data_IF_923291115928
#
_entry.id   IF_923291115928
#
_cell.length_a   1.000
_cell.length_b   1.000
_cell.length_c   1.000
_cell.angle_alpha   90.00
_cell.angle_beta   90.00
_cell.angle_gamma   90.00
#
_symmetry.space_group_name_H-M   'P 1'
#
loop_
_entity.id
_entity.type
_entity.pdbx_description
1 polymer ?
#
# COMPACT_ATOMS: atom_id res chain seq x y z
N UNK A 1 66.40 -19.81 -19.04
CA UNK A 1 64.91 -19.74 -19.91
C UNK A 1 64.01 -19.89 -19.27
N UNK A 2 63.21 -18.90 -19.00
CA UNK A 2 62.04 -18.69 -18.39
C UNK A 2 60.78 -19.21 -18.72
N UNK A 3 59.93 -19.97 -18.42
CA UNK A 3 58.90 -19.99 -19.14
C UNK A 3 57.47 -19.11 -18.21
N UNK A 4 56.84 -18.41 -19.74
CA UNK A 4 55.83 -17.34 -18.74
C UNK A 4 54.07 -18.01 -18.64
N UNK A 5 54.00 -17.23 -17.29
CA UNK A 5 52.79 -17.98 -16.73
C UNK A 5 51.78 -16.48 -17.04
N UNK A 6 50.95 -16.93 -17.96
CA UNK A 6 49.88 -16.05 -18.50
C UNK A 6 48.65 -15.76 -17.33
N UNK A 7 48.16 -15.04 -16.74
CA UNK A 7 47.48 -14.86 -15.75
C UNK A 7 46.20 -13.74 -16.33
N UNK A 8 44.85 -14.64 -15.46
CA UNK A 8 43.70 -14.21 -16.46
C UNK A 8 42.96 -13.64 -15.40
N UNK A 9 42.41 -12.59 -15.56
CA UNK A 9 41.76 -11.69 -14.67
C UNK A 9 40.22 -12.16 -14.62
N UNK A 10 40.11 -12.23 -13.00
CA UNK A 10 38.50 -12.81 -12.50
C UNK A 10 37.50 -12.15 -12.64
N UNK A 11 36.09 -12.89 -13.34
CA UNK A 11 34.84 -12.27 -13.76
C UNK A 11 34.40 -11.54 -12.35
N UNK A 12 34.19 -10.39 -12.19
CA UNK A 12 32.92 -10.04 -10.93
C UNK A 12 31.56 -10.38 -10.73
N UNK A 13 31.46 -10.94 -9.67
CA UNK A 13 30.58 -11.63 -9.09
C UNK A 13 29.18 -10.63 -9.10
N UNK A 14 28.07 -11.02 -9.70
CA UNK A 14 26.70 -10.16 -9.88
C UNK A 14 26.20 -10.19 -8.34
N UNK A 15 25.63 -9.03 -7.72
CA UNK A 15 24.63 -9.43 -6.33
C UNK A 15 23.63 -10.07 -6.31
N UNK A 16 23.39 -11.20 -5.41
CA UNK A 16 22.09 -11.66 -5.51
C UNK A 16 21.43 -10.76 -4.61
N UNK A 17 19.44 -11.19 -5.21
CA UNK A 17 18.98 -10.19 -4.81
C UNK A 17 18.70 -11.06 -2.92
N UNK A 18 18.44 -9.55 -2.33
CA UNK A 18 18.23 -9.94 -0.93
C UNK A 18 16.57 -9.98 -0.78
N UNK A 19 16.16 -10.98 -0.79
CA UNK A 19 14.83 -11.15 -0.32
C UNK A 19 14.72 -10.87 1.77
N UNK A 20 13.94 -10.11 2.44
CA UNK A 20 13.82 -9.84 3.38
C UNK A 20 13.01 -11.52 3.89
N UNK A 21 13.38 -11.63 5.31
CA UNK A 21 13.25 -13.16 6.05
C UNK A 21 11.85 -12.99 6.01
N UNK A 22 10.81 -14.26 5.33
CA UNK A 22 9.90 -14.72 6.06
C UNK A 22 9.79 -14.74 7.58
N UNK A 23 8.97 -13.99 8.02
CA UNK A 23 8.53 -13.96 9.60
C UNK A 23 8.85 -15.52 10.31
N UNK A 24 9.35 -15.89 10.95
CA UNK A 24 9.18 -17.00 12.03
C UNK A 24 8.26 -17.42 12.99
N UNK A 25 7.71 -18.41 12.53
CA UNK A 25 6.44 -19.21 14.04
C UNK A 25 7.62 -19.06 15.06
N UNK A 26 7.11 -18.03 16.29
CA UNK A 26 7.13 -18.57 17.82
C UNK A 26 6.57 -19.13 18.29
N UNK A 27 6.77 -20.22 18.85
CA UNK A 27 6.04 -20.92 20.28
C UNK A 27 6.52 -20.51 21.56
N UNK A 28 5.17 -20.16 21.77
CA UNK A 28 4.39 -20.47 23.91
C UNK A 28 6.10 -20.05 24.45
N UNK A 29 5.41 -19.32 26.04
CA UNK A 29 4.06 -19.50 26.77
C UNK A 29 3.86 -18.81 27.37
N UNK A 30 2.51 -18.60 28.14
CA UNK A 30 1.81 -17.91 29.48
C UNK A 30 2.03 -17.14 30.52
N UNK A 31 1.43 -16.01 30.65
CA UNK A 31 0.85 -16.83 32.29
C UNK A 31 -0.49 -15.13 32.40
N UNK A 32 -1.38 -15.92 33.07
CA UNK A 32 -2.81 -15.40 34.17
C UNK A 32 -3.62 -14.27 33.93
N UNK A 33 -4.59 -14.68 33.12
CA UNK A 33 -6.16 -14.43 34.20
C UNK A 33 -6.72 -12.86 34.27
N UNK A 34 -7.63 -12.31 33.73
CA UNK A 34 -9.05 -12.07 35.23
C UNK A 34 -9.88 -11.66 33.72
N UNK A 35 -11.27 -12.28 34.34
CA UNK A 35 -12.75 -11.77 33.61
C UNK A 35 -13.18 -10.60 33.86
N UNK A 36 -13.73 -9.74 32.60
CA UNK A 36 -15.17 -9.54 32.63
C UNK A 36 -15.80 -8.34 31.86
N UNK A 37 -16.83 -8.00 31.17
CA UNK A 37 -17.98 -8.35 30.41
C UNK A 37 -18.61 -8.35 28.64
N UNK A 38 -18.77 -9.13 28.39
CA UNK A 38 -19.41 -9.08 26.94
C UNK A 38 -20.37 -7.46 26.86
N UNK A 39 -19.51 -6.53 25.73
CA UNK A 39 -19.97 -5.61 25.19
C UNK A 39 -20.53 -6.04 23.70
N UNK A 40 -21.30 -6.14 22.97
CA UNK A 40 -21.74 -6.06 22.20
C UNK A 40 -21.65 -4.91 21.05
N UNK A 41 -20.23 -5.55 19.98
CA UNK A 41 -19.47 -4.42 18.87
C UNK A 41 -20.41 -4.33 17.70
N UNK A 42 -21.34 -3.14 17.56
CA UNK A 42 -21.79 -2.85 16.66
C UNK A 42 -20.83 -1.81 15.56
N UNK A 43 -19.49 -2.63 15.12
CA UNK A 43 -18.90 -1.84 14.61
C UNK A 43 -18.70 -1.80 13.84
N UNK A 44 -18.71 -1.05 12.18
CA UNK A 44 -18.64 -0.84 10.53
C UNK A 44 -17.45 -1.39 10.20
N UNK A 45 -16.91 -2.29 9.85
CA UNK A 45 -15.89 -3.00 9.34
C UNK A 45 -15.65 -2.07 8.16
N UNK A 46 -14.42 -2.17 7.84
CA UNK A 46 -14.12 -1.16 6.57
C UNK A 46 -14.03 -2.43 5.84
N UNK A 47 -14.82 -2.45 4.60
CA UNK A 47 -14.73 -4.09 3.49
C UNK A 47 -14.41 -3.35 2.71
N UNK A 48 -13.12 -4.66 2.44
CA UNK A 48 -12.59 -5.01 1.31
C UNK A 48 -13.53 -4.73 0.02
N UNK A 49 -12.96 -4.08 -1.38
CA UNK A 49 -13.15 -4.57 -2.33
C UNK A 49 -13.83 -5.93 -2.74
N UNK A 50 -14.35 -6.31 -3.55
CA UNK A 50 -14.64 -8.11 -4.15
C UNK A 50 -13.90 -8.33 -5.09
N UNK A 51 -13.25 -9.78 -4.71
CA UNK A 51 -12.54 -10.03 -5.69
C UNK A 51 -12.73 -10.20 -7.60
N UNK A 52 -12.05 -9.64 -8.19
CA UNK A 52 -12.55 -10.02 -9.34
C UNK A 52 -13.22 -10.78 -10.00
N UNK A 53 -14.34 -10.95 -10.78
CA UNK A 53 -14.77 -12.13 -11.18
C UNK A 53 -14.17 -12.76 -12.48
N UNK A 54 -13.56 -11.50 -12.83
CA UNK A 54 -13.49 -12.63 -14.49
C UNK A 54 -11.55 -11.88 -14.59
N UNK A 55 -10.97 -12.21 -15.58
CA UNK A 55 -9.50 -11.44 -15.98
C UNK A 55 -9.89 -9.60 -16.54
N UNK A 56 -10.92 -9.85 -17.20
CA UNK A 56 -11.48 -8.52 -17.58
C UNK A 56 -11.38 -7.69 -16.25
N UNK A 57 -12.37 -7.98 -15.52
CA UNK A 57 -12.11 -6.92 -13.98
C UNK A 57 -11.19 -6.87 -13.51
N UNK A 58 -10.49 -7.67 -13.73
CA UNK A 58 -8.88 -7.20 -12.81
C UNK A 58 -8.19 -5.87 -13.38
N UNK A 59 -8.82 -5.35 -14.63
CA UNK A 59 -8.13 -3.81 -14.83
C UNK A 59 -7.29 -3.74 -15.74
N UNK A 60 -6.34 -4.74 -15.60
CA UNK A 60 -4.87 -4.83 -16.59
C UNK A 60 -5.19 -5.60 -17.88
N UNK A 61 -4.35 -4.76 -18.73
CA UNK A 61 -4.09 -5.56 -20.33
C UNK A 61 -3.97 -7.15 -20.01
N UNK A 62 -4.38 -8.14 -20.88
CA UNK A 62 -3.59 -9.82 -21.08
C UNK A 62 -2.05 -9.46 -21.15
N UNK A 63 -1.49 -8.76 -21.83
CA UNK A 63 -0.01 -8.77 -22.38
C UNK A 63 0.38 -8.54 -20.36
N UNK A 64 0.15 -7.55 -19.99
CA UNK A 64 0.58 -6.80 -18.58
C UNK A 64 0.33 -8.14 -17.46
N UNK A 65 -0.87 -9.19 -17.56
CA UNK A 65 -0.95 -9.91 -16.80
C UNK A 65 0.03 -11.14 -16.59
N UNK A 66 0.36 -11.15 -18.01
CA UNK A 66 0.81 -12.40 -18.32
C UNK A 66 2.56 -12.05 -18.23
N UNK A 67 3.31 -11.29 -18.44
CA UNK A 67 4.45 -10.22 -18.05
C UNK A 67 4.80 -10.27 -16.64
N UNK A 68 3.52 -10.23 -15.50
CA UNK A 68 3.51 -9.95 -14.63
C UNK A 68 3.62 -11.62 -13.54
N UNK A 69 2.60 -12.28 -14.17
CA UNK A 69 3.22 -13.68 -14.23
C UNK A 69 4.36 -14.27 -14.38
N UNK A 70 4.90 -14.42 -15.17
CA UNK A 70 5.99 -15.09 -15.93
C UNK A 70 7.17 -14.41 -14.85
N UNK A 71 7.05 -13.14 -14.55
CA UNK A 71 8.46 -12.82 -13.55
C UNK A 71 7.86 -13.18 -12.03
N UNK A 72 6.94 -13.53 -11.78
CA UNK A 72 6.58 -14.03 -10.03
C UNK A 72 7.77 -15.63 -10.51
N UNK A 73 7.24 -16.38 -12.08
CA UNK A 73 7.60 -17.77 -11.75
C UNK A 73 9.17 -17.51 -12.56
N UNK A 74 9.79 -16.59 -12.54
CA UNK A 74 11.33 -16.11 -12.78
C UNK A 74 12.07 -16.29 -11.26
N UNK A 75 11.42 -15.67 -10.69
CA UNK A 75 12.12 -15.31 -9.32
C UNK A 75 11.46 -16.35 -8.38
N UNK A 76 10.42 -17.29 -8.17
CA UNK A 76 10.16 -18.54 -8.13
C UNK A 76 10.64 -20.03 -8.20
N UNK A 77 10.98 -19.88 -9.55
CA UNK A 77 12.06 -20.77 -10.44
C UNK A 77 11.12 -21.69 -10.81
N UNK A 78 10.02 -22.48 -9.77
CA UNK A 78 9.21 -23.47 -10.16
C UNK A 78 7.96 -23.48 -8.84
N UNK A 79 7.24 -22.88 -8.71
CA UNK A 79 5.97 -22.17 -8.29
C UNK A 79 4.77 -22.87 -8.26
N UNK A 80 3.94 -23.13 -7.71
CA UNK A 80 2.47 -24.01 -8.14
C UNK A 80 1.66 -22.92 -8.71
N UNK A 81 0.62 -22.99 -8.89
CA UNK A 81 -0.35 -21.96 -9.05
C UNK A 81 -0.82 -21.27 -7.93
N UNK A 82 -1.51 -21.89 -7.05
CA UNK A 82 -1.77 -21.30 -5.40
C UNK A 82 -0.76 -20.21 -5.26
N UNK A 83 0.81 -20.63 -5.39
CA UNK A 83 1.86 -19.83 -4.76
C UNK A 83 1.67 -18.47 -5.61
N UNK A 84 1.72 -19.09 -7.36
CA UNK A 84 1.43 -17.47 -8.10
C UNK A 84 0.67 -16.79 -7.50
N UNK A 85 -0.98 -17.00 -7.74
CA UNK A 85 -1.97 -16.71 -6.47
C UNK A 85 -2.36 -15.85 -5.40
N UNK A 86 -1.33 -16.41 -4.47
CA UNK A 86 -1.01 -15.85 -3.79
C UNK A 86 -0.51 -14.62 -3.59
N UNK A 87 0.87 -14.57 -4.19
CA UNK A 87 2.04 -13.59 -4.49
C UNK A 87 1.20 -12.52 -5.43
N UNK A 88 0.30 -12.78 -6.23
CA UNK A 88 -0.17 -12.03 -7.18
C UNK A 88 -1.55 -11.02 -6.63
N UNK A 89 -2.11 -12.32 -5.66
CA UNK A 89 -2.84 -11.24 -5.13
C UNK A 89 -4.37 -11.82 -5.66
N UNK A 90 -4.32 -12.53 -6.54
CA UNK A 90 -5.77 -12.82 -7.84
C UNK A 90 -6.09 -13.95 -7.33
N UNK A 91 -7.54 -14.57 -7.64
CA UNK A 91 -8.12 -15.72 -7.33
C UNK A 91 -7.14 -16.83 -8.14
N UNK A 92 -7.22 -17.97 -7.96
CA UNK A 92 -6.20 -18.97 -8.52
C UNK A 92 -6.92 -19.05 -9.44
N UNK A 93 -8.34 -19.19 -9.67
CA UNK A 93 -8.93 -19.41 -11.02
C UNK A 93 -8.44 -18.81 -12.55
N UNK A 94 -7.86 -17.70 -12.20
CA UNK A 94 -7.58 -16.51 -13.19
C UNK A 94 -5.93 -16.65 -13.05
N UNK A 95 -5.24 -17.14 -12.50
CA UNK A 95 -3.85 -17.67 -12.71
C UNK A 95 -3.54 -18.73 -13.48
N UNK A 96 -4.87 -19.86 -13.00
CA UNK A 96 -4.65 -21.11 -13.98
C UNK A 96 -5.05 -21.00 -15.61
N UNK A 97 -5.99 -19.59 -15.71
CA UNK A 97 -6.07 -19.74 -16.97
C UNK A 97 -4.78 -18.64 -17.45
N UNK A 98 -4.27 -17.78 -17.10
CA UNK A 98 -2.89 -17.35 -17.64
C UNK A 98 -1.82 -18.07 -17.76
N UNK A 99 -1.79 -19.20 -17.29
CA UNK A 99 -0.53 -19.82 -16.69
C UNK A 99 -1.14 -21.16 -18.46
N UNK A 100 -2.19 -21.06 -18.40
CA UNK A 100 -2.66 -22.10 -19.79
C UNK A 100 -2.48 -21.17 -20.85
N UNK A 101 -2.43 -20.05 -21.04
CA UNK A 101 -2.25 -19.31 -21.93
C UNK A 101 -0.41 -19.10 -22.05
N UNK A 102 0.22 -19.00 -21.15
CA UNK A 102 1.55 -19.13 -20.98
C UNK A 102 1.98 -20.74 -21.73
N UNK A 103 1.41 -21.33 -21.36
CA UNK A 103 1.64 -22.71 -21.39
C UNK A 103 1.78 -22.68 -23.29
N UNK A 104 0.21 -22.69 -23.62
CA UNK A 104 0.18 -22.59 -24.97
C UNK A 104 1.50 -21.84 -25.80
N UNK A 105 1.32 -20.79 -25.50
CA UNK A 105 2.35 -19.83 -26.29
C UNK A 105 4.18 -20.39 -26.11
N UNK A 106 3.92 -21.36 -24.98
CA UNK A 106 5.58 -22.25 -24.77
C UNK A 106 6.79 -21.48 -24.21
N UNK A 107 5.79 -20.72 -22.91
CA UNK A 107 6.55 -19.58 -22.12
C UNK A 107 7.15 -20.37 -20.86
N UNK A 108 6.37 -21.12 -20.54
CA UNK A 108 6.01 -21.96 -19.31
C UNK A 108 5.80 -23.45 -19.81
N UNK A 109 6.27 -24.36 -18.90
CA UNK A 109 5.58 -26.08 -18.92
C UNK A 109 5.57 -26.54 -17.24
N UNK A 110 5.22 -27.85 -17.54
CA UNK A 110 4.34 -28.49 -16.03
C UNK A 110 6.37 -29.15 -15.85
N UNK A 111 6.11 -29.31 -14.45
CA UNK A 111 7.37 -29.81 -14.08
C UNK A 111 7.04 -30.87 -12.85
N UNK A 112 6.57 -31.88 -13.24
CA UNK A 112 5.91 -32.78 -11.62
C UNK A 112 4.18 -32.91 -11.88
N UNK A 113 3.49 -33.51 -11.57
CA UNK A 113 2.35 -34.15 -10.76
C UNK A 113 2.02 -35.34 -10.58
N UNK A 114 1.43 -35.69 -9.66
CA UNK A 114 0.95 -37.53 -9.67
C UNK A 114 0.00 -37.51 -10.72
N UNK A 115 0.56 -38.87 -11.54
CA UNK A 115 -1.14 -38.87 -12.19
C UNK A 115 -2.21 -39.28 -11.62
N UNK A 116 -2.59 -39.39 -10.55
CA UNK A 116 -3.66 -39.69 -9.57
C UNK A 116 -4.07 -38.20 -8.65
N UNK A 117 -3.68 -37.37 -8.52
CA UNK A 117 -4.16 -36.36 -7.56
C UNK A 117 -3.89 -35.10 -7.86
N UNK A 118 -5.02 -34.21 -7.57
CA UNK A 118 -5.50 -33.00 -8.70
C UNK A 118 -4.56 -31.96 -8.67
N UNK A 119 -5.47 -31.15 -9.67
CA UNK A 119 -4.65 -30.04 -10.32
C UNK A 119 -3.60 -28.99 -9.26
N UNK A 120 -4.07 -28.89 -8.08
CA UNK A 120 -3.37 -28.15 -7.27
C UNK A 120 -1.24 -28.11 -7.11
N UNK A 121 -0.90 -29.76 -7.22
CA UNK A 121 0.03 -30.14 -7.29
C UNK A 121 0.72 -29.60 -8.18
N UNK A 122 0.92 -29.49 -9.57
CA UNK A 122 1.42 -28.89 -10.82
C UNK A 122 2.49 -27.62 -10.19
N UNK A 123 3.44 -27.95 -10.97
CA UNK A 123 4.87 -27.13 -10.46
C UNK A 123 5.11 -26.20 -11.86
N UNK A 124 5.15 -25.05 -12.24
CA UNK A 124 5.53 -24.34 -13.40
C UNK A 124 6.94 -23.81 -13.36
N UNK A 125 7.30 -23.91 -14.38
CA UNK A 125 8.62 -23.54 -14.98
C UNK A 125 8.81 -23.10 -16.13
N UNK A 126 10.01 -21.90 -16.11
CA UNK A 126 9.79 -21.11 -17.45
C UNK A 126 10.50 -21.57 -18.62
N UNK A 127 10.44 -21.94 -19.95
CA UNK A 127 10.65 -22.54 -21.03
C UNK A 127 12.15 -21.25 -21.30
N UNK A 128 13.07 -21.13 -22.12
CA UNK A 128 14.04 -20.34 -22.60
C UNK A 128 13.25 -19.47 -23.58
N UNK A 129 12.06 -19.26 -23.99
CA UNK A 129 11.38 -18.52 -24.60
C UNK A 129 10.92 -17.45 -23.55
N UNK A 130 10.32 -18.04 -22.43
CA UNK A 130 9.56 -17.70 -21.35
C UNK A 130 10.59 -16.80 -20.37
N UNK A 131 11.96 -17.29 -20.24
CA UNK A 131 13.20 -16.41 -19.40
C UNK A 131 13.41 -15.08 -20.14
N UNK A 132 13.72 -15.62 -21.41
CA UNK A 132 13.60 -14.32 -22.33
C UNK A 132 12.88 -13.20 -22.05
N UNK A 133 11.66 -13.79 -22.81
CA UNK A 133 10.38 -12.72 -22.14
C UNK A 133 10.39 -12.06 -20.90
N UNK A 134 10.80 -12.85 -19.52
CA UNK A 134 10.63 -12.11 -18.10
C UNK A 134 12.12 -11.17 -18.22
N UNK A 135 13.47 -11.37 -18.79
CA UNK A 135 14.24 -10.57 -19.02
C UNK A 135 13.74 -9.00 -19.47
N UNK A 136 13.23 -9.10 -20.44
CA UNK A 136 12.58 -8.34 -21.33
C UNK A 136 11.56 -7.27 -20.34
N UNK A 137 11.14 -7.90 -19.45
CA UNK A 137 9.60 -7.56 -18.59
C UNK A 137 10.16 -6.97 -17.60
N UNK A 138 11.41 -7.83 -17.32
CA UNK A 138 12.26 -7.21 -15.48
C UNK A 138 13.17 -5.96 -16.41
N UNK A 139 13.36 -5.65 -17.24
CA UNK A 139 14.12 -4.32 -18.26
C UNK A 139 13.18 -3.11 -18.14
N UNK A 140 12.02 -3.47 -18.29
CA UNK A 140 10.87 -2.61 -18.04
C UNK A 140 10.50 -1.99 -16.41
N UNK A 141 10.46 -3.57 -15.51
CA UNK A 141 9.67 -3.25 -14.32
C UNK A 141 10.03 -4.34 -14.14
N UNK A 142 10.98 -4.06 -12.46
CA UNK A 142 11.26 -5.69 -11.67
C UNK A 142 10.65 -5.80 -10.84
N UNK A 143 9.02 -5.28 -10.49
CA UNK A 143 8.68 -5.16 -9.55
C UNK A 143 7.59 -6.97 -10.09
N UNK A 144 7.65 -7.92 -9.08
CA UNK A 144 6.67 -9.50 -8.92
C UNK A 144 6.26 -9.82 -7.88
N UNK A 145 5.03 -8.65 -7.35
CA UNK A 145 4.23 -8.85 -6.53
C UNK A 145 2.89 -9.10 -6.43
N UNK A 146 2.03 -8.10 -5.52
CA UNK A 146 0.55 -8.28 -5.79
C UNK A 146 0.47 -7.50 -7.28
N UNK A 147 -0.71 -7.90 -8.14
CA UNK A 147 -0.81 -7.18 -9.12
C UNK A 147 -1.46 -5.64 -8.57
N UNK A 148 -1.35 -5.06 -9.37
CA UNK A 148 -1.72 -3.78 -9.29
C UNK A 148 -2.80 -3.52 -9.55
N UNK A 149 -3.76 -2.15 -9.11
CA UNK A 149 -4.57 -1.79 -8.85
C UNK A 149 -4.68 -0.49 -9.96
N UNK A 150 -5.98 -0.70 -10.97
CA UNK A 150 -5.73 0.71 -12.05
C UNK A 150 -5.86 1.74 -11.10
N UNK A 151 -5.65 2.97 -11.39
CA UNK A 151 -5.45 4.45 -11.09
C UNK A 151 -7.09 4.62 -11.21
N UNK A 152 -8.26 3.90 -11.55
CA UNK A 152 -9.65 4.75 -11.94
C UNK A 152 -10.02 3.44 -10.40
N UNK A 153 -9.74 2.27 -10.40
CA UNK A 153 -9.99 1.32 -9.32
C UNK A 153 -9.71 1.91 -7.71
N UNK A 154 -8.46 2.72 -8.07
CA UNK A 154 -7.78 2.83 -6.99
C UNK A 154 -8.69 4.54 -6.30
N UNK A 155 -9.09 5.07 -7.32
CA UNK A 155 -10.04 6.25 -6.89
C UNK A 155 -11.80 6.01 -6.62
N UNK A 156 -11.78 4.39 -7.38
CA UNK A 156 -13.33 4.15 -7.00
C UNK A 156 -13.38 4.12 -5.58
N UNK A 157 -12.85 3.28 -4.83
CA UNK A 157 -12.35 2.67 -3.56
C UNK A 157 -12.28 3.98 -3.09
N UNK A 158 -11.17 4.62 -2.53
CA UNK A 158 -10.69 5.76 -2.06
C UNK A 158 -11.86 6.83 -1.62
N UNK A 159 -12.51 6.87 -2.78
CA UNK A 159 -13.71 8.07 -3.00
C UNK A 159 -14.96 7.56 -2.36
N UNK A 160 -15.06 6.18 -2.27
CA UNK A 160 -16.35 5.66 -1.75
C UNK A 160 -15.99 4.92 -0.57
N UNK A 161 -14.84 5.20 0.32
CA UNK A 161 -14.60 5.05 1.71
C UNK A 161 -15.36 6.08 2.45
N UNK A 162 -15.54 6.97 2.10
CA UNK A 162 -16.13 8.48 2.72
C UNK A 162 -15.73 9.35 3.46
N UNK A 163 -15.67 10.42 3.50
CA UNK A 163 -15.07 11.22 5.12
C UNK A 163 -16.39 10.91 6.02
N UNK A 164 -16.08 9.89 6.82
CA UNK A 164 -17.22 9.81 8.05
C UNK A 164 -16.90 10.24 8.93
N UNK A 165 -17.85 10.83 9.65
CA UNK A 165 -18.22 11.45 10.89
C UNK A 165 -17.10 12.09 11.68
N UNK A 166 -17.71 13.42 12.67
CA UNK A 166 -16.94 13.82 13.51
C UNK A 166 -16.79 13.21 14.56
N UNK A 167 -15.43 13.00 15.49
CA UNK A 167 -15.34 12.59 16.61
C UNK A 167 -16.26 13.16 17.98
N UNK A 168 -16.12 12.98 19.22
CA UNK A 168 -17.03 13.44 20.27
C UNK A 168 -15.60 13.73 20.91
N UNK A 169 -16.06 14.84 21.86
CA UNK A 169 -15.09 15.77 22.65
C UNK A 169 -13.93 14.84 23.70
N UNK A 170 -14.85 13.99 24.00
CA UNK A 170 -14.11 12.55 24.79
C UNK A 170 -13.11 11.97 24.08
N UNK A 171 -13.62 11.49 22.97
CA UNK A 171 -12.42 10.83 22.71
C UNK A 171 -11.43 11.15 21.98
N UNK A 172 -11.68 12.54 21.52
CA UNK A 172 -10.30 12.89 21.40
C UNK A 172 -9.11 13.63 22.87
N UNK A 173 -9.79 13.90 23.68
CA UNK A 173 -9.09 13.92 24.94
C UNK A 173 -8.04 12.97 25.29
N UNK A 174 -9.03 12.00 25.26
CA UNK A 174 -8.34 10.42 25.39
C UNK A 174 -7.00 10.06 24.47
N UNK A 175 -7.43 10.85 23.28
CA UNK A 175 -6.54 10.21 22.14
C UNK A 175 -4.96 11.00 22.46
N UNK A 176 -5.26 12.38 23.24
CA UNK A 176 -4.34 13.28 23.42
C UNK A 176 -3.36 12.99 24.32
N UNK A 177 -3.86 11.86 25.47
CA UNK A 177 -3.56 11.35 26.95
C UNK A 177 -2.10 11.06 27.01
N UNK A 178 -1.92 10.42 25.81
CA UNK A 178 -0.64 9.84 25.23
C UNK A 178 0.48 10.27 24.66
N UNK A 179 0.26 11.53 24.38
CA UNK A 179 1.40 12.66 24.09
C UNK A 179 1.91 13.64 25.17
N UNK A 180 2.89 13.46 24.98
CA UNK A 180 3.85 14.69 25.94
C UNK A 180 3.49 16.09 24.94
N UNK A 181 2.76 16.27 25.04
CA UNK A 181 2.05 17.59 24.28
C UNK A 181 1.68 18.76 25.38
N UNK A 182 2.05 19.97 25.32
CA UNK A 182 1.65 20.76 26.62
C UNK A 182 -0.09 21.19 26.56
N UNK A 183 -0.28 20.98 27.60
CA UNK A 183 -2.08 21.77 28.38
C UNK A 183 -2.60 22.36 27.21
N UNK A 184 -1.78 23.35 26.65
CA UNK A 184 -2.86 24.44 25.50
C UNK A 184 -2.34 23.62 24.40
N UNK A 185 -1.41 22.92 23.86
CA UNK A 185 -1.62 22.45 22.11
C UNK A 185 -2.80 21.22 22.51
N UNK A 186 -2.80 20.69 23.54
CA UNK A 186 -3.67 19.39 24.19
C UNK A 186 -5.16 19.94 23.64
N UNK A 187 -5.46 20.90 24.27
CA UNK A 187 -6.66 21.61 24.61
C UNK A 187 -7.05 22.04 23.19
N UNK A 188 -5.86 22.90 22.43
CA UNK A 188 -6.25 23.40 21.25
C UNK A 188 -6.93 22.23 20.14
N UNK A 189 -5.90 21.27 19.87
CA UNK A 189 -6.31 19.67 19.13
C UNK A 189 -7.29 19.80 19.87
N UNK A 190 -7.99 18.93 20.58
CA UNK A 190 -9.03 18.64 20.92
C UNK A 190 -10.07 20.10 20.29
N UNK A 191 -10.31 21.06 20.52
CA UNK A 191 -11.28 22.06 20.02
C UNK A 191 -11.00 21.92 18.22
N UNK A 192 -10.02 21.71 17.88
CA UNK A 192 -9.80 21.79 16.07
C UNK A 192 -10.56 20.43 15.55
N UNK A 193 -10.67 19.16 16.53
CA UNK A 193 -11.26 18.37 15.96
C UNK A 193 -12.25 18.37 16.61
N UNK A 194 -13.34 18.60 17.61
CA UNK A 194 -14.75 18.62 17.63
C UNK A 194 -15.18 19.81 16.74
N UNK A 195 -14.82 20.89 16.29
CA UNK A 195 -15.39 21.87 14.94
C UNK A 195 -15.80 20.94 13.54
N UNK A 196 -15.24 19.67 13.35
CA UNK A 196 -15.56 18.64 12.66
C UNK A 196 -15.14 18.93 11.22
N UNK A 197 -14.43 19.29 11.06
CA UNK A 197 -13.64 19.61 9.56
C UNK A 197 -12.15 18.76 9.50
N UNK A 198 -11.82 18.09 10.80
CA UNK A 198 -10.93 17.43 11.02
C UNK A 198 -10.76 15.91 11.52
N UNK A 199 -11.00 14.23 11.01
CA UNK A 199 -11.36 13.16 11.63
C UNK A 199 -10.45 12.59 12.19
N UNK A 200 -10.34 12.32 13.78
CA UNK A 200 -9.64 11.89 14.41
C UNK A 200 -9.91 11.25 15.38
N UNK A 201 -10.22 9.83 15.49
CA UNK A 201 -10.62 8.87 16.89
C UNK A 201 -9.71 7.65 17.05
N UNK A 202 -9.08 7.74 18.28
CA UNK A 202 -8.11 6.91 18.99
C UNK A 202 -9.03 6.97 20.01
N UNK A 203 -10.13 6.00 20.43
CA UNK A 203 -10.19 5.09 21.80
C UNK A 203 -10.37 3.90 21.45
N UNK A 204 -10.69 2.52 22.43
CA UNK A 204 -10.47 1.23 22.48
C UNK A 204 -11.99 1.22 20.82
N UNK A 205 -11.48 0.33 20.50
CA UNK A 205 -12.91 -0.19 19.34
C UNK A 205 -13.47 0.83 18.95
N UNK A 206 -13.55 0.88 17.11
CA UNK A 206 -14.84 0.97 16.53
C UNK A 206 -14.78 2.07 15.62
N UNK A 207 -14.33 1.83 14.14
CA UNK A 207 -15.25 3.14 12.88
C UNK A 207 -13.76 4.03 12.30
N UNK A 208 -12.78 4.00 13.63
CA UNK A 208 -11.65 5.28 12.48
C UNK A 208 -10.50 4.65 12.80
N UNK A 209 -10.01 3.66 12.86
CA UNK A 209 -8.55 2.93 12.98
C UNK A 209 -7.83 2.35 11.80
N UNK A 210 -8.92 1.56 10.68
CA UNK A 210 -8.69 1.15 9.64
C UNK A 210 -8.28 1.72 8.38
N UNK A 211 -8.27 1.62 7.65
CA UNK A 211 -8.20 2.08 6.37
C UNK A 211 -7.82 1.18 5.22
N UNK A 212 -8.02 1.80 4.21
CA UNK A 212 -7.57 0.38 2.80
C UNK A 212 -6.76 1.27 2.35
N UNK A 213 -5.24 0.46 1.66
CA UNK A 213 -4.21 0.92 0.28
C UNK A 213 -4.36 -0.24 -0.37
N UNK A 214 -3.53 0.01 -1.62
CA UNK A 214 -3.35 -0.90 -2.67
C UNK A 214 -1.29 -1.13 -2.23
N UNK A 215 -1.04 -2.29 -2.64
CA UNK A 215 0.86 -1.95 -2.91
C UNK A 215 0.99 -1.10 -4.03
N UNK A 216 0.45 -1.47 -5.30
CA UNK A 216 0.39 -0.73 -6.36
C UNK A 216 -0.18 0.19 -6.90
N UNK A 217 -0.45 1.33 -7.66
CA UNK A 217 -1.23 1.60 -8.76
C UNK A 217 -0.61 1.50 -9.98
N UNK A 218 -1.19 1.20 -10.97
CA UNK A 218 -0.70 1.43 -12.46
C UNK A 218 -1.60 2.28 -12.93
N UNK A 219 -1.00 3.35 -13.76
CA UNK A 219 -1.52 4.61 -14.23
C UNK A 219 -0.22 4.60 -15.58
N UNK A 220 -0.86 4.62 -16.75
CA UNK A 220 -0.23 5.15 -17.84
C UNK A 220 1.54 4.14 -18.57
N UNK A 221 1.43 2.88 -18.18
CA UNK A 221 1.96 1.76 -18.07
C UNK A 221 3.35 1.78 -16.69
N UNK A 222 3.10 3.03 -16.00
CA UNK A 222 4.01 2.78 -14.94
C UNK A 222 3.24 2.14 -13.55
N UNK A 223 4.20 1.79 -13.12
CA UNK A 223 3.62 1.86 -11.19
C UNK A 223 3.87 2.59 -10.39
N UNK A 224 3.27 2.74 -9.55
CA UNK A 224 3.75 3.72 -8.39
C UNK A 224 3.39 3.19 -7.15
N UNK A 225 4.40 2.66 -6.57
CA UNK A 225 4.30 2.22 -4.99
C UNK A 225 3.86 3.03 -3.80
N UNK A 226 2.50 2.69 -3.05
CA UNK A 226 1.98 3.47 -2.17
C UNK A 226 1.87 2.72 -0.94
N UNK A 227 1.73 1.50 -1.06
CA UNK A 227 2.23 0.75 0.47
C UNK A 227 3.39 0.42 0.72
N UNK A 228 4.08 1.27 1.72
CA UNK A 228 5.82 1.18 2.74
C UNK A 228 5.25 0.76 3.73
N UNK A 229 5.44 -0.78 4.40
CA UNK A 229 5.73 -1.06 6.07
C UNK A 229 6.48 -0.38 6.48
N UNK A 230 7.37 0.76 6.06
CA UNK A 230 7.93 1.71 6.81
C UNK A 230 6.87 2.76 7.52
N UNK A 231 5.81 2.89 6.32
CA UNK A 231 5.00 3.94 7.19
C UNK A 231 3.55 2.97 7.01
N UNK A 232 3.46 2.12 7.21
CA UNK A 232 2.26 1.64 7.23
C UNK A 232 2.17 0.33 8.07
N UNK A 233 1.25 -0.20 9.26
CA UNK A 233 0.83 -1.32 9.91
C UNK A 233 -0.13 -1.94 8.80
N UNK A 234 0.00 -2.88 8.87
CA UNK A 234 -0.90 -4.03 8.03
C UNK A 234 -1.94 -4.42 9.30
N UNK A 235 -2.78 -4.61 9.57
CA UNK A 235 -3.99 -5.11 10.20
C UNK A 235 -4.39 -6.73 9.53
N UNK A 236 -3.48 -7.61 10.03
CA UNK A 236 -4.19 -8.91 10.14
C UNK A 236 -5.73 -9.11 10.53
N UNK A 237 -6.48 -9.78 9.60
CA UNK A 237 -8.04 -10.02 10.22
C UNK A 237 -7.43 -11.32 11.44
N UNK A 238 -7.08 -11.52 12.12
CA UNK A 238 -7.08 -12.97 12.91
C UNK A 238 -7.73 -13.53 13.20
N UNK A 239 -9.00 -12.90 13.24
CA UNK A 239 -10.42 -13.18 13.42
C UNK A 239 -11.52 -14.29 12.32
N UNK A 240 -11.11 -13.55 11.22
CA UNK A 240 -12.23 -14.30 10.06
C UNK A 240 -12.21 -15.94 9.73
N UNK A 241 -11.41 -16.84 10.64
CA UNK A 241 -11.84 -18.20 10.78
C UNK A 241 -12.74 -18.57 11.32
N UNK A 242 -13.09 -18.03 11.65
CA UNK A 242 -14.96 -18.39 12.56
C UNK A 242 -16.13 -17.21 12.50
N UNK A 243 -16.61 -17.31 11.24
CA UNK A 243 -17.84 -16.93 11.00
C UNK A 243 -18.68 -17.14 10.16
N UNK A 244 -19.61 -18.28 10.44
CA UNK A 244 -20.80 -19.10 10.52
C UNK A 244 -21.49 -19.18 9.07
N UNK A 245 -20.65 -20.26 8.27
CA UNK A 245 -21.83 -20.90 6.78
C UNK A 245 -22.79 -21.59 7.86
N UNK A 246 -23.75 -21.66 7.47
CA UNK A 246 -24.72 -22.46 8.37
C UNK A 246 -24.60 -23.24 7.65
N UNK A 247 -25.23 -24.92 8.55
CA UNK A 247 -25.20 -26.19 7.97
C UNK A 247 -25.87 -26.51 6.99
N UNK A 248 -25.32 -27.03 5.66
CA UNK A 248 -26.17 -27.19 4.39
C UNK A 248 -24.49 -26.50 3.78
N UNK A 249 -24.30 -28.19 2.98
CA UNK A 249 -23.46 -28.34 2.06
C UNK A 249 -22.45 -26.96 1.84
N UNK A 250 -21.17 -27.10 2.62
CA UNK A 250 -20.06 -26.34 1.90
C UNK A 250 -18.92 -26.91 0.60
N UNK A 251 -19.22 -25.79 -0.13
CA UNK A 251 -18.26 -25.38 -0.75
C UNK A 251 -17.96 -24.31 -0.31
N UNK A 252 -16.45 -24.50 0.35
CA UNK A 252 -15.78 -23.75 1.28
C UNK A 252 -15.18 -22.50 0.14
N UNK A 253 -15.87 -22.11 -0.81
CA UNK A 253 -15.61 -20.74 -1.52
C UNK A 253 -14.40 -20.45 -0.69
N UNK A 254 -13.31 -20.57 -1.03
CA UNK A 254 -11.91 -19.94 -0.48
C UNK A 254 -12.20 -18.22 -0.35
N UNK A 255 -11.17 -17.78 0.72
CA UNK A 255 -11.32 -16.76 1.10
C UNK A 255 -10.64 -15.69 0.06
N UNK A 256 -10.25 -16.01 -0.66
CA UNK A 256 -9.68 -15.83 -1.98
C UNK A 256 -10.31 -15.59 -3.11
N UNK A 257 -11.95 -15.94 -3.32
CA UNK A 257 -12.81 -15.78 -4.16
C UNK A 257 -13.66 -14.35 -3.52
N UNK A 258 -13.64 -14.29 -2.26
CA UNK A 258 -14.65 -12.97 -1.56
C UNK A 258 -14.24 -11.70 -1.71
N UNK A 259 -13.00 -11.85 -1.52
CA UNK A 259 -12.08 -10.12 -1.18
C UNK A 259 -10.86 -10.14 -2.22
N UNK A 260 -10.71 -9.01 -3.19
CA UNK A 260 -9.58 -8.59 -3.87
C UNK A 260 -8.31 -8.43 -2.83
N UNK A 261 -7.22 -9.89 -2.89
CA UNK A 261 -5.97 -9.48 -2.33
C UNK A 261 -5.11 -8.73 -2.70
N UNK A 262 -5.54 -7.72 -3.80
CA UNK A 262 -4.66 -6.40 -4.12
C UNK A 262 -4.74 -5.34 -3.43
N UNK A 263 -5.97 -5.66 -2.05
CA UNK A 263 -5.86 -4.21 -1.29
C UNK A 263 -5.41 -5.17 0.26
N UNK A 264 -5.19 -4.14 1.15
CA UNK A 264 -4.11 -4.17 2.35
C UNK A 264 -5.53 -3.21 3.25
N UNK A 265 -6.19 -4.10 4.32
CA UNK A 265 -6.31 -3.31 5.36
C UNK A 265 -4.91 -3.02 6.29
N UNK A 266 -5.09 -1.53 6.86
CA UNK A 266 -3.96 -0.93 7.40
C UNK A 266 -4.19 -0.19 8.40
N UNK A 267 -3.66 -0.17 9.76
CA UNK A 267 -4.02 0.96 10.32
C UNK A 267 -3.70 2.27 9.33
N UNK A 268 -5.21 3.75 10.17
CA UNK A 268 -5.15 4.80 9.48
C UNK A 268 -3.71 5.22 9.46
N UNK A 269 -3.28 5.39 8.42
CA UNK A 269 -1.72 6.18 8.19
C UNK A 269 -1.73 7.77 9.07
N UNK A 270 -0.79 8.06 9.67
CA UNK A 270 -0.23 9.07 10.34
C UNK A 270 1.70 9.00 10.09
N UNK A 271 1.91 9.91 9.42
CA UNK A 271 3.24 10.19 8.66
C UNK A 271 3.78 11.29 8.93
N UNK A 272 4.97 11.34 10.05
CA UNK A 272 5.49 12.92 10.22
C UNK A 272 6.50 13.28 9.43
N UNK A 273 7.01 14.33 9.02
CA UNK A 273 8.00 14.75 8.16
C UNK A 273 8.33 15.50 8.80
N UNK A 274 9.69 16.48 8.92
CA UNK A 274 10.43 17.61 9.67
C UNK A 274 11.16 18.22 8.70
N UNK A 275 12.32 19.04 8.80
CA UNK A 275 13.16 19.67 8.51
C UNK A 275 13.45 19.30 7.16
N UNK A 276 13.57 18.17 6.57
CA UNK A 276 14.08 17.33 5.83
C UNK A 276 12.72 16.74 4.21
N UNK A 277 11.79 17.97 4.33
CA UNK A 277 10.81 18.24 3.63
C UNK A 277 11.63 19.16 2.57
N UNK A 278 11.33 18.56 1.13
CA UNK A 278 12.04 19.76 0.07
C UNK A 278 10.62 19.71 -0.96
N UNK A 279 10.75 20.34 -1.86
CA UNK A 279 9.75 20.42 -2.99
C UNK A 279 9.17 18.70 -3.83
N UNK A 280 10.69 18.18 -3.75
CA UNK A 280 10.89 16.99 -4.88
C UNK A 280 10.07 16.02 -3.66
N UNK A 281 10.30 16.15 -2.39
CA UNK A 281 9.36 15.04 -1.32
C UNK A 281 8.00 15.26 -2.09
N UNK A 282 7.22 16.01 -2.21
CA UNK A 282 6.16 16.40 -2.72
C UNK A 282 5.95 15.71 -4.15
N UNK A 283 6.98 15.05 -4.91
CA UNK A 283 6.46 14.66 -6.43
C UNK A 283 6.77 13.26 -6.32
N UNK A 284 6.32 12.00 -7.51
CA UNK A 284 7.23 10.92 -7.69
C UNK A 284 8.24 10.74 -7.43
N UNK A 285 8.81 9.98 -6.52
CA UNK A 285 9.97 9.48 -6.72
C UNK A 285 10.51 7.82 -7.62
N UNK A 286 10.75 8.58 -8.64
CA UNK A 286 11.22 7.20 -9.87
C UNK A 286 12.59 6.94 -9.79
N UNK A 287 12.75 5.10 -9.39
CA UNK A 287 13.66 4.67 -8.50
C UNK A 287 14.06 3.66 -10.22
N UNK A 288 15.57 4.35 -10.83
CA UNK A 288 15.84 4.05 -11.81
C UNK A 288 16.38 2.39 -11.63
N UNK A 289 16.64 1.56 -10.76
CA UNK A 289 17.13 0.30 -9.90
C UNK A 289 15.51 -1.01 -10.33
N UNK A 290 14.64 0.00 -9.39
CA UNK A 290 13.16 -0.81 -9.71
C UNK A 290 12.74 -0.42 -10.60
N UNK A 291 12.81 0.54 -11.57
CA UNK A 291 11.51 0.92 -12.55
C UNK A 291 10.33 1.20 -12.35
N UNK A 292 10.34 1.97 -11.12
CA UNK A 292 8.91 2.02 -10.69
C UNK A 292 9.16 3.03 -9.98
N UNK A 293 7.67 3.99 -9.58
CA UNK A 293 7.83 5.42 -8.52
C UNK A 293 7.33 4.82 -7.16
N UNK A 294 7.74 5.36 -6.43
CA UNK A 294 7.49 5.72 -4.67
C UNK A 294 6.74 6.58 -4.91
N UNK A 295 4.99 6.55 -4.46
CA UNK A 295 4.49 7.61 -3.96
C UNK A 295 4.82 8.98 -2.47
N UNK A 296 4.59 10.01 -2.58
CA UNK A 296 5.31 10.98 -1.82
C UNK A 296 4.51 11.02 -0.47
N UNK A 297 4.64 11.05 0.54
CA UNK A 297 4.27 11.19 1.72
C UNK A 297 2.47 11.40 1.82
N UNK A 298 2.50 12.45 1.37
CA UNK A 298 1.17 13.02 1.36
C UNK A 298 0.17 11.75 0.94
N UNK A 299 0.36 10.99 -0.63
CA UNK A 299 -0.33 10.09 -0.98
C UNK A 299 -0.74 8.80 -0.14
N UNK A 300 1.12 8.75 0.39
CA UNK A 300 0.87 7.48 1.43
C UNK A 300 0.00 7.66 2.97
N UNK A 301 -0.39 9.12 3.61
CA UNK A 301 -1.08 9.32 4.27
C UNK A 301 -2.57 9.67 3.86
N UNK A 302 -2.95 8.49 2.90
CA UNK A 302 -4.40 8.97 2.20
C UNK A 302 -5.32 8.38 3.65
N UNK A 303 -6.45 8.79 3.32
CA UNK A 303 -7.30 8.69 4.73
C UNK A 303 -6.76 9.02 6.16
N UNK A 304 -5.99 9.43 6.29
CA UNK A 304 -4.84 9.70 7.72
C UNK A 304 -4.61 11.10 7.46
N UNK A 305 -3.22 11.27 8.63
CA UNK A 305 -2.90 12.40 8.84
C UNK A 305 -1.01 12.56 7.87
N UNK A 306 -1.34 13.61 7.95
CA UNK A 306 0.46 14.20 7.91
C UNK A 306 0.81 15.05 8.58
N UNK A 307 1.55 15.12 9.43
CA UNK A 307 2.09 15.96 10.65
C UNK A 307 3.32 16.79 10.12
N UNK A 308 3.42 18.01 9.18
CA UNK A 308 4.71 19.09 9.55
C UNK A 308 5.27 19.47 10.75
N UNK A 309 6.24 18.85 11.08
CA UNK A 309 7.09 19.43 12.71
C UNK A 309 8.05 20.14 12.19
N UNK A 310 8.41 21.41 13.06
CA UNK A 310 9.06 22.46 12.74
C UNK A 310 8.76 23.21 11.77
N UNK A 311 7.45 23.28 10.93
CA UNK A 311 6.94 24.09 9.97
C UNK A 311 7.78 25.48 9.92
N UNK A 312 8.34 25.72 8.93
CA UNK A 312 9.21 27.29 8.82
C UNK A 312 10.36 27.08 8.20
N UNK A 313 11.30 25.87 8.86
CA UNK A 313 12.07 25.62 9.14
C UNK A 313 12.53 24.36 8.00
N UNK A 314 11.57 24.33 6.96
CA UNK A 314 12.40 23.36 5.64
C UNK A 314 13.25 24.02 5.09
N UNK A 315 13.42 22.97 3.67
CA UNK A 315 14.36 23.53 2.63
C UNK A 315 13.92 24.39 1.68
N UNK A 316 12.54 23.68 1.77
CA UNK A 316 11.31 24.61 0.97
C UNK A 316 10.65 25.16 1.30
N UNK A 317 9.99 26.41 1.15
CA UNK A 317 9.56 27.72 1.53
C UNK A 317 7.74 27.57 2.14
N UNK A 318 7.66 27.79 3.47
CA UNK A 318 6.16 27.55 3.77
C UNK A 318 5.32 27.73 2.65
N UNK A 319 5.19 28.61 2.09
CA UNK A 319 4.96 29.54 1.25
C UNK A 319 4.51 28.88 -0.02
N UNK A 320 5.25 27.98 -0.51
CA UNK A 320 5.22 27.07 -1.43
C UNK A 320 3.87 25.74 -1.25
N UNK A 321 4.67 25.19 0.05
CA UNK A 321 4.40 23.92 0.71
C UNK A 321 2.77 24.15 1.01
N UNK A 322 2.44 25.26 1.13
CA UNK A 322 1.07 25.53 1.32
C UNK A 322 -0.34 26.02 0.46
N UNK A 323 0.73 26.74 -0.61
CA UNK A 323 0.19 27.19 -2.07
C UNK A 323 -0.41 25.46 -2.65
N UNK A 324 0.59 24.47 -2.64
CA UNK A 324 0.49 23.55 -3.31
C UNK A 324 -0.52 22.50 -2.30
N UNK A 325 -0.70 22.87 -0.88
CA UNK A 325 -1.65 21.41 -0.53
C UNK A 325 -3.12 22.38 -0.40
N UNK A 326 -3.01 23.68 -0.16
CA UNK A 326 -4.20 24.58 -0.16
C UNK A 326 -5.33 24.08 -1.61
N UNK A 327 -4.34 23.89 -2.54
CA UNK A 327 -5.25 24.12 -3.64
C UNK A 327 -5.46 22.50 -3.99
N UNK A 328 -4.76 21.68 -3.63
CA UNK A 328 -5.37 20.28 -3.58
C UNK A 328 -6.35 20.16 -2.94
N UNK A 329 -6.43 20.63 -1.61
CA UNK A 329 -7.35 20.15 -0.42
C UNK A 329 -8.42 21.11 -0.90
N UNK A 330 -8.60 22.25 -1.22
CA UNK A 330 -9.47 23.29 -2.10
C UNK A 330 -10.51 22.11 -3.36
N UNK A 331 -9.68 21.66 -3.86
CA UNK A 331 -10.09 20.75 -5.32
C UNK A 331 -10.18 19.21 -4.42
N UNK A 332 -10.14 18.85 -3.34
CA UNK A 332 -9.77 17.44 -3.03
C UNK A 332 -8.84 16.30 -3.43
N UNK A 333 -8.27 17.23 -4.76
CA UNK A 333 -7.31 16.16 -5.70
C UNK A 333 -5.96 16.94 -5.61
N UNK A 334 -4.89 15.80 -5.76
CA UNK A 334 -3.93 16.49 -6.07
C UNK A 334 -3.09 15.61 -7.33
N UNK A 335 -2.25 16.76 -8.10
CA UNK A 335 -1.70 15.80 -9.22
C UNK A 335 -0.37 16.04 -9.34
N UNK A 336 -0.11 14.77 -9.64
CA UNK A 336 1.37 14.49 -9.87
C UNK A 336 2.05 13.80 -11.47
N UNK A 337 3.23 14.14 -11.42
CA UNK A 337 3.31 14.19 -12.96
C UNK A 337 4.49 13.07 -12.99
N UNK A 338 4.55 11.90 -14.42
CA UNK A 338 5.23 11.02 -14.43
C UNK A 338 6.70 11.61 -15.02
N UNK A 339 7.93 11.10 -15.25
CA UNK A 339 8.77 11.61 -15.51
C UNK A 339 8.84 10.91 -17.40
N UNK A 340 7.47 10.48 -17.83
CA UNK A 340 6.81 10.46 -19.43
C UNK A 340 5.91 11.77 -19.50
N UNK A 341 5.83 12.58 -18.80
CA UNK A 341 5.18 13.63 -18.88
C UNK A 341 3.55 13.92 -18.64
N UNK A 342 3.11 12.72 -18.44
CA UNK A 342 1.82 12.59 -18.33
C UNK A 342 1.26 12.37 -16.67
N UNK A 343 0.17 13.67 -16.56
CA UNK A 343 -0.48 13.66 -15.36
C UNK A 343 -1.32 13.07 -14.58
N UNK A 344 -1.30 12.45 -13.82
CA UNK A 344 -2.33 11.73 -12.77
C UNK A 344 -3.06 12.46 -11.93
N UNK A 345 -3.70 12.19 -11.35
CA UNK A 345 -4.49 12.97 -10.37
C UNK A 345 -5.45 12.19 -9.79
N UNK A 346 -5.34 12.11 -8.44
CA UNK A 346 -4.95 10.97 -7.46
C UNK A 346 -6.35 11.84 -6.55
N UNK A 347 -6.78 11.44 -5.33
CA UNK A 347 -7.91 11.95 -4.38
C UNK A 347 -6.69 12.45 -3.33
N UNK A 348 -7.22 13.70 -2.62
CA UNK A 348 -6.48 14.24 -1.72
C UNK A 348 -7.12 13.94 -0.29
N UNK A 349 -7.08 13.01 0.15
CA UNK A 349 -7.99 12.61 1.40
C UNK A 349 -7.01 12.97 2.80
N UNK A 350 -6.54 13.72 3.42
CA UNK A 350 -5.52 13.50 3.87
C UNK A 350 -5.98 15.15 5.21
N UNK A 351 -5.62 14.74 6.71
CA UNK A 351 -5.61 15.49 7.30
C UNK A 351 -4.21 16.18 7.68
N UNK A 352 -3.86 17.63 7.49
CA UNK A 352 -2.84 18.12 7.41
C UNK A 352 -1.99 19.44 8.83
N UNK A 353 -1.75 18.47 9.48
CA UNK A 353 -1.14 19.29 10.69
C UNK A 353 0.18 20.03 10.83
N UNK A 354 -0.02 21.12 11.21
CA UNK A 354 1.19 21.97 11.18
C UNK A 354 1.56 21.97 13.07
N UNK A 355 3.31 22.10 13.00
CA UNK A 355 3.71 21.92 13.71
C UNK A 355 4.89 23.68 14.09
N UNK A 356 4.96 24.61 14.40
CA UNK A 356 5.88 25.20 14.70
C UNK A 356 6.29 25.99 15.61
N UNK A 357 7.45 26.70 15.70
CA UNK A 357 8.08 27.11 16.99
C UNK A 357 8.09 29.08 16.27
N UNK A 358 7.51 29.20 15.05
CA UNK A 358 7.67 30.62 14.33
C UNK A 358 6.17 31.10 14.60
N UNK A 359 6.21 32.43 14.91
CA UNK A 359 5.17 33.54 14.64
C UNK A 359 4.50 33.03 13.28
N UNK A 360 3.42 32.89 13.13
CA UNK A 360 1.95 32.96 12.14
C UNK A 360 2.66 33.75 11.23
N UNK A 361 3.01 35.04 11.33
CA UNK A 361 2.81 35.97 10.84
C UNK A 361 4.28 35.74 9.90
N UNK A 362 4.99 35.34 10.31
CA UNK A 362 6.25 35.09 9.57
C UNK A 362 6.31 33.70 8.30
N UNK A 363 4.93 33.20 8.55
CA UNK A 363 5.28 32.17 7.69
C UNK A 363 4.27 32.17 6.08
N UNK A 364 3.56 32.92 6.19
CA UNK A 364 2.74 33.44 5.02
C UNK A 364 1.50 34.75 5.64
N UNK A 365 1.14 35.42 4.02
CA UNK A 365 0.37 36.27 4.32
C UNK A 365 -0.69 36.21 5.22
N UNK A 366 -1.42 37.08 6.01
CA UNK A 366 -2.86 36.74 6.96
C UNK A 366 -3.41 36.65 5.80
N UNK A 367 -3.77 36.62 4.38
CA UNK A 367 -4.48 36.08 3.74
C UNK A 367 -4.54 34.66 3.71
N UNK A 368 -3.32 34.30 3.69
CA UNK A 368 -2.97 32.92 3.67
C UNK A 368 -3.01 32.33 4.73
N UNK A 369 -3.35 32.79 6.02
CA UNK A 369 -3.28 32.31 7.43
C UNK A 369 -4.72 31.78 7.49
N UNK A 370 -5.64 32.70 6.92
CA UNK A 370 -7.02 32.11 7.33
C UNK A 370 -7.80 31.23 6.67
N UNK A 371 -6.80 30.62 5.52
CA UNK A 371 -7.26 29.60 3.95
C UNK A 371 -6.59 28.26 5.46
N UNK A 372 -5.71 28.54 5.91
CA UNK A 372 -5.23 27.23 6.98
C UNK A 372 -6.39 27.44 8.21
N UNK A 373 -6.70 26.00 8.40
CA UNK A 373 -7.79 25.40 9.32
C UNK A 373 -6.85 25.26 10.72
N UNK A 374 -7.27 26.54 11.83
CA UNK A 374 -6.76 26.00 13.26
C UNK A 374 -5.10 26.74 13.00
N UNK A 375 -5.37 27.64 14.27
CA UNK A 375 -3.80 28.36 14.19
C UNK A 375 -3.83 27.93 15.92
N UNK A 376 -2.77 27.48 16.12
CA UNK A 376 -1.61 27.31 17.78
C UNK A 376 -0.83 28.24 17.92
#
# INVERSE_FOLDING_TARGET
MEDGQIDTPAVPAEPRPVWPPLPKKSTEAEILSTSAPTVEQNGVSVVLPKAPETVHDIGLSPSFLLEHVIKVIHYAETPTAEHVARVVGLPTRHIVELLDALKSDRMCEIIGGSTYDLSSTYRFRLTEKGKARAEEALAHCRYAGAAPVTIEQYERVISGMGVSRRPTLEAINEALSSLILDETAATFLARAFHSGRSTMIFGPSGNGKTHVITEFIYAYGQLIRIYDPLNHTQIRDEAGLREEVGQGFKRTVARDDLVDRRWVKIRRPGLIVGGELTAESLELGYDPLTHFYQAPKHLKAQGGFLVVDDFGRQKVSPTELLNRWIMAMERGRDNLLLRTGESIDVPFHITLLLSTNLNPADLADAAFLRRIPYKA
#
